data_IF_833092732673
#
_entry.id   IF_833092732673
#
_cell.length_a   1.000
_cell.length_b   1.000
_cell.length_c   1.000
_cell.angle_alpha   90.00
_cell.angle_beta   90.00
_cell.angle_gamma   90.00
#
_symmetry.space_group_name_H-M   'P 1'
#
loop_
_entity.id
_entity.type
_entity.pdbx_description
1 polymer ?
#
# COMPACT_ATOMS: atom_id res chain seq x y z
N UNK A 1 28.16 -75.59 35.99
CA UNK A 1 29.28 -74.62 35.18
C UNK A 1 28.01 -74.48 33.49
N UNK A 2 27.97 -73.06 33.07
CA UNK A 2 27.92 -71.56 33.54
C UNK A 2 26.73 -71.03 32.35
N UNK A 3 26.20 -69.91 33.36
CA UNK A 3 25.96 -68.88 33.89
C UNK A 3 25.15 -68.59 31.83
N UNK A 4 23.71 -67.79 31.71
CA UNK A 4 23.18 -67.30 31.03
C UNK A 4 23.39 -65.41 31.02
N UNK A 5 23.90 -65.36 30.44
CA UNK A 5 24.21 -63.46 29.71
C UNK A 5 22.66 -63.29 29.84
N UNK A 6 22.43 -61.94 30.42
CA UNK A 6 21.19 -61.04 29.71
C UNK A 6 22.24 -59.92 29.56
N UNK A 7 22.21 -59.50 28.15
CA UNK A 7 22.36 -57.74 27.80
C UNK A 7 21.39 -57.00 27.89
N UNK A 8 21.68 -55.78 28.62
CA UNK A 8 20.23 -54.92 29.05
C UNK A 8 20.85 -54.00 28.16
N UNK A 9 19.86 -53.67 26.96
CA UNK A 9 20.39 -52.46 26.03
C UNK A 9 19.84 -51.11 26.81
N UNK A 10 20.40 -50.37 27.16
CA UNK A 10 20.08 -48.60 27.87
C UNK A 10 19.78 -48.14 26.34
N UNK A 11 18.80 -47.29 25.44
CA UNK A 11 18.27 -46.12 24.97
C UNK A 11 18.61 -45.13 25.49
N UNK A 12 19.62 -44.33 25.21
CA UNK A 12 19.66 -42.89 25.25
C UNK A 12 18.74 -42.30 24.29
N UNK A 13 18.05 -41.81 24.90
CA UNK A 13 17.04 -40.44 23.90
C UNK A 13 17.89 -39.00 24.30
N UNK A 14 18.61 -38.64 22.70
CA UNK A 14 19.16 -37.65 22.96
C UNK A 14 17.58 -36.41 22.98
N UNK A 15 17.57 -35.39 23.77
CA UNK A 15 16.27 -34.46 23.73
C UNK A 15 16.86 -33.36 23.02
N UNK A 16 16.14 -33.25 21.50
CA UNK A 16 16.50 -32.40 20.60
C UNK A 16 15.81 -30.85 21.78
N UNK A 17 17.04 -30.00 22.00
CA UNK A 17 16.60 -28.54 22.27
C UNK A 17 16.05 -27.87 21.31
N UNK A 18 14.83 -27.48 21.16
CA UNK A 18 14.48 -26.65 20.27
C UNK A 18 14.30 -25.47 20.94
N UNK A 19 15.51 -24.29 20.23
CA UNK A 19 15.56 -23.14 20.67
C UNK A 19 14.42 -22.23 19.74
N UNK A 20 13.61 -21.56 21.02
CA UNK A 20 12.86 -20.82 20.44
C UNK A 20 13.54 -19.55 20.54
N UNK A 21 13.51 -18.96 19.34
CA UNK A 21 13.96 -17.44 18.82
C UNK A 21 13.19 -16.62 19.03
N UNK A 22 12.91 -15.76 19.92
CA UNK A 22 11.60 -14.26 20.07
C UNK A 22 11.68 -13.71 18.62
N UNK A 23 10.24 -14.05 18.17
CA UNK A 23 9.64 -13.50 17.36
C UNK A 23 9.83 -11.69 17.61
N UNK A 24 10.84 -11.37 16.83
CA UNK A 24 10.82 -9.87 16.98
C UNK A 24 9.75 -9.32 16.38
N UNK A 25 8.70 -8.79 17.26
CA UNK A 25 7.75 -7.92 16.95
C UNK A 25 8.39 -6.54 16.25
N UNK A 26 8.51 -6.59 14.77
CA UNK A 26 9.10 -5.26 13.92
C UNK A 26 7.74 -4.08 14.30
N UNK A 27 8.34 -2.84 14.80
CA UNK A 27 7.55 -1.87 15.02
C UNK A 27 6.67 -1.54 13.74
N UNK A 28 5.59 -1.57 13.83
CA UNK A 28 4.74 -1.01 12.64
C UNK A 28 5.24 0.26 12.63
N UNK A 29 5.27 -0.12 10.85
CA UNK A 29 6.11 1.18 10.37
C UNK A 29 5.05 2.17 9.98
N UNK A 30 5.15 3.36 10.41
CA UNK A 30 4.12 4.44 10.37
C UNK A 30 3.62 4.44 9.05
N UNK A 31 2.32 5.11 8.88
CA UNK A 31 1.72 4.54 7.43
C UNK A 31 2.53 6.07 6.53
N UNK A 32 2.06 5.68 5.22
CA UNK A 32 2.34 7.11 4.57
C UNK A 32 0.76 6.93 3.17
N UNK A 33 0.42 8.25 3.32
CA UNK A 33 -0.91 8.71 2.74
C UNK A 33 -0.40 9.31 1.22
N UNK A 34 -0.64 8.30 0.18
CA UNK A 34 -0.61 9.13 -0.92
C UNK A 34 -1.57 9.22 -1.62
N UNK A 35 -2.18 10.30 -1.60
CA UNK A 35 -4.10 10.53 -2.27
C UNK A 35 -4.00 10.75 -3.96
N UNK A 36 -4.23 10.18 -4.77
CA UNK A 36 -4.29 10.08 -5.98
C UNK A 36 -5.86 10.80 -6.46
N UNK A 37 -6.17 11.61 -7.34
CA UNK A 37 -7.62 11.94 -7.79
C UNK A 37 -7.66 13.25 -8.65
N UNK A 38 -9.11 13.45 -8.51
CA UNK A 38 -9.43 14.70 -9.53
C UNK A 38 -9.32 16.28 -8.22
N UNK A 39 -10.01 17.04 -8.86
CA UNK A 39 -9.89 18.66 -8.36
C UNK A 39 -10.88 18.21 -6.70
N UNK A 40 -11.44 17.07 -6.54
CA UNK A 40 -11.98 16.77 -5.23
C UNK A 40 -11.12 16.23 -4.39
N UNK A 41 -9.69 15.67 -4.74
CA UNK A 41 -8.32 15.52 -4.18
C UNK A 41 -7.89 16.55 -3.88
N UNK A 42 -7.60 17.39 -5.04
CA UNK A 42 -6.39 18.28 -5.29
C UNK A 42 -6.44 19.35 -4.13
N UNK A 43 -5.74 20.01 -4.43
CA UNK A 43 -5.23 21.37 -3.69
C UNK A 43 -5.65 22.29 -4.69
N UNK A 44 -6.73 23.30 -4.03
CA UNK A 44 -7.37 24.08 -5.15
C UNK A 44 -6.96 25.91 -4.97
N UNK A 45 -6.41 26.29 -3.85
CA UNK A 45 -6.10 27.39 -3.32
C UNK A 45 -4.91 27.20 -2.02
N UNK A 46 -4.20 28.27 -1.46
CA UNK A 46 -3.65 27.94 -0.32
C UNK A 46 -4.04 27.56 0.95
N UNK A 47 -4.16 26.79 1.41
CA UNK A 47 -4.72 26.10 2.65
C UNK A 47 -6.19 25.38 2.39
N UNK A 48 -6.45 24.88 1.28
CA UNK A 48 -7.80 24.48 1.08
C UNK A 48 -7.90 23.87 -0.63
N UNK A 49 -9.01 23.17 -0.64
CA UNK A 49 -9.45 22.63 -1.84
C UNK A 49 -10.42 21.54 -1.38
N UNK A 50 -9.60 20.39 -2.43
CA UNK A 50 -10.53 19.08 -2.04
C UNK A 50 -10.23 18.50 -0.58
N UNK A 51 -10.83 17.08 -0.14
CA UNK A 51 -10.72 16.76 0.85
C UNK A 51 -9.16 16.55 1.31
N UNK A 52 -8.48 16.41 0.33
CA UNK A 52 -6.72 15.95 0.85
C UNK A 52 -6.05 16.51 1.57
N UNK A 53 -6.22 17.50 1.32
CA UNK A 53 -5.01 18.33 2.64
C UNK A 53 -5.75 18.42 3.91
N UNK A 54 -7.33 18.73 3.97
CA UNK A 54 -7.87 17.95 5.24
C UNK A 54 -7.52 16.90 6.05
N UNK A 55 -7.11 15.76 5.21
CA UNK A 55 -7.25 14.78 5.75
C UNK A 55 -5.77 14.66 6.12
N UNK A 56 -4.79 15.24 5.18
CA UNK A 56 -3.52 15.16 5.91
C UNK A 56 -3.10 15.81 6.98
N UNK A 57 -3.61 16.38 6.90
CA UNK A 57 -3.51 17.53 8.32
C UNK A 57 -4.19 17.26 9.38
N UNK A 58 -4.21 15.84 9.21
CA UNK A 58 -5.17 15.00 10.35
C UNK A 58 -4.00 14.32 11.26
N UNK A 59 -2.96 13.75 10.58
CA UNK A 59 -1.77 12.68 10.31
C UNK A 59 -1.10 12.97 12.00
N UNK A 60 -0.75 11.94 12.60
CA UNK A 60 -0.53 11.75 13.77
C UNK A 60 0.75 10.51 13.71
N UNK A 61 1.51 9.93 15.38
CA UNK A 61 2.33 8.94 15.39
C UNK A 61 3.45 8.83 14.10
N UNK A 62 4.02 9.77 13.38
CA UNK A 62 4.57 9.90 12.46
C UNK A 62 4.64 9.42 11.36
N UNK A 63 3.22 9.49 11.04
CA UNK A 63 2.67 9.51 9.54
C UNK A 63 2.83 10.34 9.26
N UNK A 64 2.62 10.12 7.62
CA UNK A 64 3.21 11.20 6.42
C UNK A 64 2.57 11.03 5.60
N UNK A 65 2.40 12.03 4.90
CA UNK A 65 1.56 11.85 3.29
C UNK A 65 1.73 13.24 2.12
N UNK A 66 1.38 12.66 0.76
CA UNK A 66 1.70 13.73 -0.30
C UNK A 66 -0.13 13.68 -0.71
N UNK A 67 -0.39 14.89 -1.20
CA UNK A 67 -1.44 15.14 -2.04
C UNK A 67 -1.35 15.26 -3.10
N UNK A 68 -1.59 14.21 -4.32
CA UNK A 68 -1.37 14.16 -5.70
C UNK A 68 -2.51 14.61 -6.54
N UNK A 69 -3.75 15.22 -6.02
CA UNK A 69 -4.78 15.32 -6.72
C UNK A 69 -4.59 16.68 -7.29
N UNK A 70 -5.33 16.39 -8.78
CA UNK A 70 -5.20 16.93 -9.89
C UNK A 70 -6.31 17.51 -10.44
N UNK A 71 -6.67 19.04 -10.61
CA UNK A 71 -7.48 19.50 -11.19
C UNK A 71 -7.80 18.80 -12.39
N UNK A 72 -9.05 18.56 -12.83
CA UNK A 72 -9.67 18.07 -14.45
C UNK A 72 -9.54 16.86 -15.18
N UNK A 73 -8.35 16.28 -14.05
CA UNK A 73 -8.03 14.79 -14.20
C UNK A 73 -9.46 13.83 -14.70
N UNK A 74 -8.99 12.64 -15.64
CA UNK A 74 -9.38 11.62 -15.45
C UNK A 74 -8.52 10.65 -15.23
N UNK A 75 -9.38 9.04 -15.19
CA UNK A 75 -8.24 7.99 -14.97
C UNK A 75 -7.57 8.13 -16.09
N UNK A 76 -7.77 8.20 -17.03
CA UNK A 76 -7.03 8.59 -18.17
C UNK A 76 -5.74 9.13 -18.83
N UNK A 77 -6.70 10.53 -18.67
CA UNK A 77 -5.27 11.68 -18.23
C UNK A 77 -4.63 11.81 -17.02
N UNK A 78 -5.01 11.07 -15.76
CA UNK A 78 -4.60 11.13 -14.56
C UNK A 78 -2.76 10.04 -14.62
N UNK A 79 -3.01 9.12 -16.17
CA UNK A 79 -1.99 8.25 -16.07
C UNK A 79 -1.01 8.58 -17.15
N UNK A 80 -1.50 9.02 -18.45
CA UNK A 80 -1.27 9.58 -19.75
C UNK A 80 -0.16 11.08 -19.43
N UNK A 81 -0.88 11.72 -17.91
CA UNK A 81 -0.56 12.85 -17.82
C UNK A 81 0.95 12.89 -17.30
N UNK A 82 1.26 11.57 -16.48
CA UNK A 82 2.48 11.14 -15.86
C UNK A 82 2.21 11.26 -14.31
N UNK A 83 1.06 12.00 -13.66
CA UNK A 83 1.00 12.09 -12.14
C UNK A 83 1.04 10.40 -11.78
N UNK A 84 0.65 9.69 -12.67
CA UNK A 84 0.29 8.45 -11.83
C UNK A 84 1.73 7.12 -11.91
N UNK A 85 2.60 7.83 -12.69
CA UNK A 85 3.59 6.92 -12.73
C UNK A 85 4.80 8.39 -11.22
N UNK A 86 4.35 9.10 -10.59
CA UNK A 86 5.05 10.18 -9.76
C UNK A 86 4.68 9.23 -8.52
N UNK A 87 3.01 9.19 -8.39
CA UNK A 87 2.87 8.14 -7.00
C UNK A 87 3.34 6.87 -6.66
N UNK A 88 3.40 6.13 -8.22
CA UNK A 88 4.30 4.53 -7.99
C UNK A 88 5.47 4.89 -7.80
N UNK A 89 6.09 5.87 -8.12
CA UNK A 89 7.44 5.88 -7.70
C UNK A 89 7.44 6.57 -6.39
N UNK A 90 6.16 7.20 -6.10
CA UNK A 90 6.70 7.58 -4.32
C UNK A 90 6.37 6.26 -3.48
N UNK A 91 5.68 5.68 -4.00
CA UNK A 91 5.25 4.34 -3.63
C UNK A 91 6.18 3.36 -3.06
N UNK A 92 7.14 2.95 -4.30
CA UNK A 92 8.49 2.20 -4.30
C UNK A 92 9.54 2.67 -3.50
N UNK A 93 9.51 4.38 -3.19
CA UNK A 93 10.37 4.99 -2.12
C UNK A 93 9.77 4.53 -0.58
N UNK A 94 8.60 4.85 -0.81
CA UNK A 94 8.22 4.27 1.39
C UNK A 94 8.29 3.14 1.25
N UNK A 95 7.28 1.98 0.43
CA UNK A 95 7.19 0.95 1.48
C UNK A 95 8.21 0.17 1.84
N UNK A 96 9.74 0.44 2.02
CA UNK A 96 10.85 -0.03 2.93
C UNK A 96 10.68 0.55 4.14
N UNK A 97 10.05 1.85 4.21
CA UNK A 97 10.12 2.89 5.85
C UNK A 97 8.83 2.95 6.32
N UNK A 98 7.74 3.10 5.29
CA UNK A 98 6.60 3.13 6.05
C UNK A 98 5.52 2.05 5.48
N UNK A 99 4.27 2.15 6.14
CA UNK A 99 3.07 1.32 5.41
C UNK A 99 2.28 1.93 4.70
N UNK A 100 2.51 1.81 3.13
CA UNK A 100 2.38 3.02 2.30
C UNK A 100 0.68 2.49 1.42
N UNK A 101 -0.03 3.69 2.05
CA UNK A 101 -1.47 3.52 1.37
C UNK A 101 -1.39 4.47 0.27
N UNK A 102 -2.27 3.96 -0.62
CA UNK A 102 -2.85 5.00 -1.58
C UNK A 102 -4.15 4.68 -1.86
N UNK A 103 -4.66 6.33 -1.79
CA UNK A 103 -6.25 6.63 -1.80
C UNK A 103 -6.23 6.61 -3.34
N UNK A 104 -7.16 5.64 -3.86
CA UNK A 104 -7.87 6.42 -5.67
C UNK A 104 -9.27 6.77 -5.51
N UNK A 105 -9.78 8.44 -5.75
CA UNK A 105 -10.87 8.98 -6.13
C UNK A 105 -10.99 9.21 -7.52
N UNK A 106 -11.25 9.17 -8.77
CA UNK A 106 -12.05 9.38 -9.86
C UNK A 106 -13.62 9.12 -10.46
N UNK A 107 -13.85 9.89 -11.49
CA UNK A 107 -15.44 9.75 -11.34
C UNK A 107 -16.01 10.94 -11.82
N UNK A 108 -15.75 11.99 -11.32
CA UNK A 108 -16.31 13.55 -11.80
C UNK A 108 -15.92 14.15 -13.58
N UNK A 109 -14.95 13.60 -13.78
CA UNK A 109 -14.13 13.73 -14.91
C UNK A 109 -14.51 12.84 -15.97
N UNK A 110 -14.29 11.39 -15.46
CA UNK A 110 -14.69 10.18 -16.34
C UNK A 110 -16.28 10.41 -16.60
N UNK A 111 -17.37 10.55 -15.96
CA UNK A 111 -18.44 10.11 -16.04
C UNK A 111 -19.16 11.43 -16.85
N UNK A 112 -18.21 12.36 -17.47
CA UNK A 112 -18.54 13.34 -18.73
C UNK A 112 -18.61 12.83 -19.81
N UNK A 113 -19.33 13.04 -20.71
CA UNK A 113 -19.43 12.43 -22.21
C UNK A 113 -18.20 13.20 -22.77
N UNK A 114 -18.07 14.26 -22.90
CA UNK A 114 -16.38 15.10 -23.74
C UNK A 114 -15.32 14.18 -23.14
N UNK A 115 -15.47 13.24 -22.31
CA UNK A 115 -14.23 12.58 -22.00
C UNK A 115 -14.26 10.96 -22.86
N UNK A 116 -15.24 11.24 -22.90
CA UNK A 116 -15.26 9.93 -23.76
C UNK A 116 -15.22 8.24 -23.37
N UNK A 117 -14.98 8.23 -22.00
CA UNK A 117 -14.68 7.20 -21.47
C UNK A 117 -16.36 6.13 -20.75
N UNK A 118 -15.94 4.60 -21.22
CA UNK A 118 -17.04 4.13 -20.52
C UNK A 118 -17.31 3.65 -19.39
N UNK A 119 -18.59 3.08 -19.23
CA UNK A 119 -18.20 2.27 -17.57
C UNK A 119 -17.09 1.31 -17.88
N UNK A 120 -17.28 0.63 -18.58
CA UNK A 120 -16.32 -0.26 -18.54
C UNK A 120 -14.53 -0.13 -18.34
N UNK A 121 -14.47 0.71 -19.30
CA UNK A 121 -13.28 1.60 -19.22
C UNK A 121 -13.03 2.30 -17.98
N UNK A 122 -13.95 3.18 -17.62
CA UNK A 122 -13.28 3.50 -16.06
C UNK A 122 -13.25 2.27 -14.99
N UNK A 123 -14.44 1.55 -15.04
CA UNK A 123 -14.04 -0.07 -14.36
C UNK A 123 -12.50 -0.70 -14.63
N UNK A 124 -12.37 -0.77 -15.86
CA UNK A 124 -10.57 -1.81 -15.72
C UNK A 124 -9.37 -0.99 -15.66
N UNK A 125 -9.76 0.94 -15.66
CA UNK A 125 -8.90 1.67 -15.38
C UNK A 125 -8.54 1.65 -13.64
N UNK A 126 -10.19 1.81 -12.98
CA UNK A 126 -9.51 1.89 -11.23
C UNK A 126 -9.09 0.61 -11.02
N UNK A 127 -9.37 -0.48 -11.57
CA UNK A 127 -8.88 -2.01 -11.20
C UNK A 127 -7.50 -2.17 -11.34
N UNK A 128 -7.05 -1.45 -12.74
CA UNK A 128 -5.68 -1.61 -12.96
C UNK A 128 -4.76 -0.49 -11.99
N UNK A 129 -5.08 0.62 -11.45
CA UNK A 129 -4.31 1.50 -10.51
C UNK A 129 -4.36 0.89 -9.23
N UNK A 130 -5.38 0.21 -8.64
CA UNK A 130 -5.04 -0.88 -7.94
C UNK A 130 -4.64 -2.07 -7.66
N UNK A 131 -4.56 -2.82 -8.89
CA UNK A 131 -3.26 -3.83 -8.79
C UNK A 131 -2.00 -2.95 -9.58
N UNK A 132 -1.43 -1.71 -9.54
CA UNK A 132 -0.37 -1.64 -10.10
C UNK A 132 0.32 -0.74 -8.47
N UNK A 133 -0.81 -0.23 -7.50
CA UNK A 133 -0.48 0.04 -6.27
C UNK A 133 0.35 -1.37 -5.33
N UNK A 134 -0.70 -2.34 -5.97
CA UNK A 134 -0.54 -3.80 -4.69
C UNK A 134 0.77 -4.33 -5.27
N UNK A 135 1.39 -3.96 -7.11
CA UNK A 135 2.78 -4.63 -7.14
C UNK A 135 3.74 -3.87 -6.88
N UNK A 136 3.58 -2.51 -6.22
CA UNK A 136 4.62 -1.52 -6.27
C UNK A 136 4.61 -1.89 -4.27
N UNK A 137 3.72 -2.51 -3.76
CA UNK A 137 4.22 -3.27 -2.36
C UNK A 137 3.80 -2.03 -1.66
N UNK A 138 2.44 -0.99 -1.81
CA UNK A 138 1.36 -0.05 -1.24
C UNK A 138 -0.13 -0.89 -1.22
N UNK A 139 -0.67 -0.50 -0.52
CA UNK A 139 -1.97 -0.73 -0.34
C UNK A 139 -2.88 0.45 -0.84
N UNK A 140 -3.77 -0.01 -1.70
CA UNK A 140 -5.12 1.06 -2.06
C UNK A 140 -6.05 0.93 -1.81
#
# INVERSE_FOLDING_TARGET
MKASSVVSSLALLAGSLVSASPMRCRADKPAAFLLAGDSTTAVQSTGGGGWGTGFLGTLTNGAVGTNYGHNGRTTVSFVEGGDWATVIADVESKVSSYTTYVTIQFGHNDQKEAAGISVEEFTANLQNLGEEVRAAGGEP
#
